data_IF_465247438161
#
_entry.id   IF_465247438161
#
_cell.length_a   1.000
_cell.length_b   1.000
_cell.length_c   1.000
_cell.angle_alpha   90.00
_cell.angle_beta   90.00
_cell.angle_gamma   90.00
#
_symmetry.space_group_name_H-M   'P 1'
#
loop_
_entity.id
_entity.type
_entity.pdbx_description
1 polymer ?
#
# COMPACT_ATOMS: atom_id res chain seq x y z
N UNK A 1 4.00 16.49 -28.91
CA UNK A 1 3.03 16.84 -28.60
C UNK A 1 3.28 18.36 -27.55
N UNK A 2 2.44 19.75 -27.47
CA UNK A 2 2.79 20.45 -26.55
C UNK A 2 2.09 19.76 -24.75
N UNK A 3 2.69 19.91 -24.18
CA UNK A 3 2.50 19.14 -22.52
C UNK A 3 1.87 20.51 -21.82
N UNK A 4 1.35 20.30 -20.79
CA UNK A 4 1.02 21.64 -20.28
C UNK A 4 0.87 20.58 -18.48
N UNK A 5 1.62 21.97 -17.69
CA UNK A 5 1.72 22.15 -16.23
C UNK A 5 0.23 21.84 -15.41
N UNK A 6 0.57 21.50 -14.07
CA UNK A 6 -0.76 21.86 -13.44
C UNK A 6 -0.24 23.23 -12.33
N UNK A 7 -1.29 23.99 -12.07
CA UNK A 7 -0.91 25.03 -10.93
C UNK A 7 -0.66 24.94 -10.36
N UNK A 8 0.12 25.01 -8.83
CA UNK A 8 0.82 25.14 -7.50
C UNK A 8 0.12 25.85 -6.44
N UNK A 9 -0.94 25.01 -5.51
CA UNK A 9 -2.50 26.29 -5.00
C UNK A 9 -2.07 26.74 -3.55
N UNK A 10 -0.15 26.06 -3.31
CA UNK A 10 0.24 26.25 -2.58
C UNK A 10 1.63 25.12 -2.47
N UNK A 11 1.24 23.86 -1.23
CA UNK A 11 2.24 22.55 -1.26
C UNK A 11 1.38 21.59 -1.79
N UNK A 12 0.59 21.91 -3.31
CA UNK A 12 -0.06 20.74 -3.76
C UNK A 12 0.94 20.35 -4.40
N UNK A 13 1.86 20.03 -4.70
CA UNK A 13 2.78 19.75 -5.69
C UNK A 13 3.00 18.00 -5.62
N UNK A 14 2.23 17.18 -4.73
CA UNK A 14 2.19 16.40 -4.32
C UNK A 14 0.93 15.25 -5.30
N UNK A 15 -0.21 16.14 -5.04
CA UNK A 15 -1.42 15.87 -6.05
C UNK A 15 -1.18 16.38 -7.28
N UNK A 16 -0.01 17.26 -7.71
CA UNK A 16 0.28 17.78 -9.17
C UNK A 16 0.97 16.11 -9.72
N UNK A 17 1.76 16.11 -9.17
CA UNK A 17 2.50 15.21 -9.58
C UNK A 17 1.85 13.44 -9.93
N UNK A 18 0.76 13.03 -8.71
CA UNK A 18 0.19 12.21 -9.24
C UNK A 18 -0.98 12.44 -10.58
N UNK A 19 -1.32 13.77 -10.77
CA UNK A 19 -2.23 14.11 -11.42
C UNK A 19 -1.78 13.71 -12.71
N UNK A 20 -0.53 14.00 -13.15
CA UNK A 20 0.27 14.13 -14.43
C UNK A 20 0.29 12.85 -14.73
N UNK A 21 0.93 11.88 -13.34
CA UNK A 21 1.03 10.33 -14.38
C UNK A 21 -0.25 9.70 -14.05
N UNK A 22 -1.47 9.95 -13.72
CA UNK A 22 -2.78 9.90 -14.22
C UNK A 22 -3.19 10.22 -15.28
N UNK A 23 -3.16 11.31 -15.77
CA UNK A 23 -3.78 12.13 -16.84
C UNK A 23 -3.02 11.48 -17.93
N UNK A 24 -1.15 11.01 -18.30
CA UNK A 24 -0.74 10.09 -18.86
C UNK A 24 -0.90 8.94 -19.32
N UNK A 25 -1.81 8.42 -18.79
CA UNK A 25 -2.14 6.99 -18.25
C UNK A 25 -3.28 6.69 -18.98
N UNK A 26 -3.41 6.32 -20.49
CA UNK A 26 -4.25 6.48 -21.66
C UNK A 26 -5.63 5.67 -21.65
N UNK A 27 -5.84 4.59 -20.51
CA UNK A 27 -7.02 3.72 -20.20
C UNK A 27 -7.46 4.15 -19.03
N UNK A 28 -6.48 4.92 -18.23
CA UNK A 28 -7.15 5.77 -17.03
C UNK A 28 -8.27 6.87 -17.44
N UNK A 29 -7.34 7.26 -18.33
CA UNK A 29 -8.20 8.91 -19.02
C UNK A 29 -9.17 8.64 -19.79
N UNK A 30 -9.15 7.73 -20.56
CA UNK A 30 -10.32 7.75 -21.22
C UNK A 30 -11.46 6.48 -20.43
N UNK A 31 -11.24 5.52 -19.42
CA UNK A 31 -12.26 5.38 -18.45
C UNK A 31 -13.17 6.34 -17.85
N UNK A 32 -12.38 7.56 -16.92
CA UNK A 32 -12.64 8.48 -16.32
C UNK A 32 -13.28 9.26 -17.51
N UNK A 33 -13.27 9.55 -18.70
CA UNK A 33 -14.14 10.33 -20.04
C UNK A 33 -15.39 8.88 -20.03
N UNK A 34 -15.35 8.04 -20.15
CA UNK A 34 -16.14 7.19 -20.18
C UNK A 34 -17.62 7.35 -19.17
N UNK A 35 -16.94 7.55 -17.80
CA UNK A 35 -17.64 7.19 -16.67
C UNK A 35 -17.96 8.64 -16.12
N UNK A 36 -18.09 9.62 -16.70
CA UNK A 36 -18.35 11.09 -16.41
C UNK A 36 -19.75 11.49 -16.53
N UNK A 37 -20.69 10.56 -16.26
CA UNK A 37 -22.17 10.52 -16.67
C UNK A 37 -22.96 11.47 -15.50
N UNK A 38 -22.28 11.83 -14.22
CA UNK A 38 -23.42 11.95 -13.14
C UNK A 38 -22.56 12.93 -12.14
N UNK A 39 -23.35 13.25 -10.65
CA UNK A 39 -23.31 14.60 -10.55
C UNK A 39 -21.96 15.40 -10.40
N UNK A 40 -22.47 16.63 -10.19
CA UNK A 40 -20.77 17.47 -10.48
C UNK A 40 -19.82 17.86 -9.03
N UNK A 41 -20.14 16.63 -8.43
CA UNK A 41 -19.43 16.57 -6.96
C UNK A 41 -18.84 15.23 -7.30
N UNK A 42 -19.07 14.50 -8.29
CA UNK A 42 -18.06 13.01 -8.71
C UNK A 42 -16.87 13.60 -9.13
N UNK A 43 -15.53 12.55 -8.60
CA UNK A 43 -14.33 12.72 -8.71
C UNK A 43 -13.85 12.04 -10.78
N UNK A 44 -14.64 11.76 -10.60
CA UNK A 44 -14.92 11.49 -12.58
C UNK A 44 -15.34 12.29 -13.60
N UNK A 45 -16.09 13.32 -12.58
CA UNK A 45 -16.17 14.70 -13.55
C UNK A 45 -14.92 15.51 -13.23
N UNK A 46 -14.59 15.63 -11.99
CA UNK A 46 -13.78 16.77 -11.93
C UNK A 46 -12.29 16.22 -12.22
N UNK A 47 -12.14 14.98 -13.00
CA UNK A 47 -10.75 14.35 -13.07
C UNK A 47 -10.84 14.28 -14.85
N UNK A 48 -12.35 14.23 -15.47
CA UNK A 48 -12.54 14.59 -16.75
C UNK A 48 -12.34 15.82 -17.21
N UNK A 49 -13.15 16.61 -16.45
CA UNK A 49 -13.11 18.20 -16.44
C UNK A 49 -11.40 18.64 -16.85
N UNK A 50 -10.68 18.25 -15.29
CA UNK A 50 -9.31 18.73 -15.55
C UNK A 50 -8.32 18.23 -16.24
N UNK A 51 -8.47 17.06 -17.09
CA UNK A 51 -8.04 16.23 -18.55
C UNK A 51 -8.17 16.77 -19.66
N UNK A 52 -9.61 17.08 -19.74
CA UNK A 52 -9.85 18.14 -21.17
C UNK A 52 -8.91 19.32 -21.28
N UNK A 53 -8.80 20.29 -20.00
CA UNK A 53 -8.25 21.54 -19.86
C UNK A 53 -7.06 21.28 -19.85
N UNK A 54 -6.43 20.42 -19.70
CA UNK A 54 -4.99 19.55 -19.43
C UNK A 54 -4.03 19.69 -20.67
N UNK A 55 -5.10 19.28 -21.98
CA UNK A 55 -5.13 18.92 -23.44
C UNK A 55 -5.14 20.16 -23.86
N UNK A 56 -5.30 21.30 -23.71
CA UNK A 56 -4.90 22.25 -23.77
C UNK A 56 -4.44 23.47 -23.47
N UNK A 57 -4.13 23.34 -22.23
CA UNK A 57 -3.14 24.73 -21.44
C UNK A 57 -3.09 24.28 -19.71
N UNK A 58 -1.82 24.80 -19.57
CA UNK A 58 -1.52 24.86 -17.67
C UNK A 58 -3.33 24.85 -17.36
N UNK A 59 -3.68 23.99 -16.47
CA UNK A 59 -4.56 24.09 -15.86
C UNK A 59 -3.94 24.30 -13.92
N UNK A 60 -5.77 24.39 -13.67
CA UNK A 60 -5.84 24.75 -12.13
C UNK A 60 -6.52 23.56 -11.63
N UNK A 61 -5.91 22.75 -10.41
CA UNK A 61 -6.89 21.54 -9.91
C UNK A 61 -7.82 21.86 -8.47
N UNK A 62 -8.26 23.13 -8.36
CA UNK A 62 -9.10 23.64 -7.45
C UNK A 62 -10.09 22.70 -7.20
N UNK A 63 -11.08 22.86 -8.34
CA UNK A 63 -12.09 21.40 -7.92
C UNK A 63 -11.89 19.89 -7.60
N UNK A 64 -10.74 19.59 -7.79
CA UNK A 64 -10.32 18.00 -7.78
C UNK A 64 -9.89 18.54 -5.84
N UNK A 65 -9.19 19.47 -5.63
CA UNK A 65 -8.76 19.61 -4.47
C UNK A 65 -10.49 20.03 -3.42
N UNK A 66 -11.55 20.44 -3.58
CA UNK A 66 -12.87 20.78 -3.23
C UNK A 66 -12.88 19.34 -3.13
N UNK A 67 -12.93 18.55 -4.13
CA UNK A 67 -13.81 16.93 -3.93
C UNK A 67 -13.11 15.91 -3.11
N UNK A 68 -11.58 16.21 -3.05
CA UNK A 68 -11.37 15.40 -2.63
C UNK A 68 -11.19 16.00 -1.03
N UNK A 69 -11.49 16.82 -0.49
CA UNK A 69 -11.81 17.77 0.74
C UNK A 69 -10.19 18.31 1.49
N UNK A 70 -9.90 18.36 0.25
CA UNK A 70 -8.24 19.01 0.70
C UNK A 70 -8.50 20.73 1.13
N UNK A 71 -8.72 20.74 2.08
CA UNK A 71 -8.68 22.55 2.90
C UNK A 71 -7.89 23.02 3.22
N UNK A 72 -6.56 22.30 2.92
CA UNK A 72 -5.38 23.04 3.97
C UNK A 72 -4.04 22.62 2.64
N UNK A 73 -4.71 23.58 1.20
CA UNK A 73 -3.79 23.44 0.38
C UNK A 73 -2.50 24.17 0.46
N UNK A 74 -2.23 24.59 1.68
CA UNK A 74 -0.97 24.98 1.84
C UNK A 74 0.11 24.02 2.78
N UNK A 75 -0.26 23.05 3.35
CA UNK A 75 0.21 21.43 3.87
C UNK A 75 0.54 20.25 2.68
N UNK A 76 1.99 19.95 3.07
CA UNK A 76 2.31 19.19 2.73
C UNK A 76 1.36 17.73 2.76
N UNK A 77 1.89 17.13 1.97
CA UNK A 77 1.02 15.43 2.05
C UNK A 77 2.00 14.47 1.32
N UNK A 78 1.58 13.28 1.73
CA UNK A 78 2.01 11.93 1.15
C UNK A 78 1.15 11.63 -0.35
N UNK A 79 1.90 11.38 -1.52
CA UNK A 79 1.60 11.35 -2.40
C UNK A 79 0.95 10.00 -2.94
N UNK A 80 1.68 8.88 -2.27
CA UNK A 80 1.07 7.83 -2.17
C UNK A 80 -0.49 7.75 -1.45
N UNK A 81 -0.81 8.16 -0.65
CA UNK A 81 -1.94 8.53 0.20
C UNK A 81 -3.06 8.75 -0.58
N UNK A 82 -2.68 10.20 -1.56
CA UNK A 82 -3.44 10.43 -1.96
C UNK A 82 -3.88 10.02 -3.32
N UNK A 83 -2.85 9.31 -3.86
CA UNK A 83 -3.38 8.39 -5.50
C UNK A 83 -3.84 7.55 -5.06
N UNK A 84 -4.32 6.58 -3.74
CA UNK A 84 -5.04 5.33 -3.23
C UNK A 84 -6.37 6.04 -2.55
N UNK A 85 -6.30 7.01 -2.57
CA UNK A 85 -7.55 7.64 -2.33
C UNK A 85 -8.51 7.89 -3.28
N UNK A 86 -7.75 8.91 -4.55
CA UNK A 86 -8.11 9.29 -5.85
C UNK A 86 -8.74 7.97 -6.22
N UNK A 87 -7.66 6.80 -6.28
CA UNK A 87 -8.31 5.45 -6.87
C UNK A 87 -9.13 4.43 -6.21
N UNK A 88 -9.16 4.82 -5.12
CA UNK A 88 -10.66 4.19 -4.52
C UNK A 88 -12.24 5.17 -5.02
N UNK A 89 -11.89 6.51 -4.99
CA UNK A 89 -13.14 7.46 -5.04
C UNK A 89 -13.32 7.34 -6.12
N UNK A 90 -12.93 6.64 -7.72
CA UNK A 90 -13.30 6.79 -8.82
C UNK A 90 -13.87 5.41 -9.44
N UNK A 91 -14.24 5.73 -10.54
CA UNK A 91 -15.16 4.35 -10.25
C UNK A 91 -14.72 3.23 -10.63
N UNK A 92 -15.04 2.18 -10.58
CA UNK A 92 -14.28 0.44 -10.40
C UNK A 92 -13.72 0.18 -12.02
N UNK A 93 -14.26 1.06 -13.34
CA UNK A 93 -13.82 0.86 -14.59
C UNK A 93 -12.71 1.91 -14.90
N UNK A 94 -12.73 2.72 -13.94
CA UNK A 94 -11.26 4.14 -13.80
C UNK A 94 -10.57 3.31 -13.21
N UNK A 95 -10.40 2.81 -12.34
CA UNK A 95 -9.06 2.13 -11.35
C UNK A 95 -9.03 0.80 -11.79
N UNK A 96 -9.74 -0.02 -12.77
CA UNK A 96 -9.13 -1.27 -12.76
C UNK A 96 -7.93 -1.12 -13.47
N UNK A 97 -7.73 -0.42 -14.30
CA UNK A 97 -6.23 -0.31 -15.15
C UNK A 97 -5.01 -0.91 -13.55
N UNK A 98 -5.14 0.03 -12.75
CA UNK A 98 -4.52 -0.07 -11.46
C UNK A 98 -4.33 -1.30 -10.88
N UNK A 99 -5.58 -1.89 -10.83
CA UNK A 99 -6.00 -3.01 -9.86
C UNK A 99 -5.71 -4.46 -9.83
N UNK A 100 -4.46 -4.90 -9.14
CA UNK A 100 -4.07 -6.23 -9.18
C UNK A 100 -4.73 -6.98 -7.88
N UNK A 101 -4.43 -7.90 -8.12
CA UNK A 101 -4.95 -8.96 -6.87
C UNK A 101 -3.67 -9.81 -6.21
N UNK A 102 -3.39 -10.19 -5.49
CA UNK A 102 -2.48 -11.28 -4.23
C UNK A 102 -3.24 -12.60 -4.10
N UNK A 103 -2.78 -13.34 -3.82
CA UNK A 103 -3.29 -14.68 -2.70
C UNK A 103 -2.36 -14.14 -1.43
N UNK A 104 -2.47 -14.25 -0.26
CA UNK A 104 -1.92 -14.07 1.19
C UNK A 104 -2.37 -15.29 1.05
N UNK A 105 -1.33 -16.46 1.69
CA UNK A 105 -1.52 -17.80 2.29
C UNK A 105 -0.31 -17.80 3.35
N UNK A 106 -1.36 -18.48 4.43
CA UNK A 106 -0.78 -18.88 5.23
C UNK A 106 -0.37 -20.48 5.78
N UNK A 107 1.07 -20.90 5.56
CA UNK A 107 0.74 -22.44 6.02
C UNK A 107 1.43 -22.55 7.33
N UNK A 108 0.53 -23.89 7.58
CA UNK A 108 1.20 -24.72 9.15
C UNK A 108 2.25 -25.78 8.63
N UNK A 109 3.39 -25.55 9.24
CA UNK A 109 4.09 -26.59 8.86
C UNK A 109 4.53 -27.93 9.45
N UNK A 110 3.39 -27.82 10.55
CA UNK A 110 3.58 -29.62 11.05
C UNK A 110 2.61 -30.56 10.36
N UNK A 111 1.33 -29.50 10.34
CA UNK A 111 0.13 -30.30 9.56
C UNK A 111 -0.20 -30.03 7.91
N UNK A 112 0.57 -29.16 7.47
CA UNK A 112 0.51 -28.73 6.06
C UNK A 112 -1.20 -27.57 5.81
N UNK A 113 -1.71 -27.56 7.03
CA UNK A 113 -2.88 -26.73 6.66
C UNK A 113 -2.29 -25.32 6.10
N UNK A 114 -3.75 -24.98 5.13
CA UNK A 114 -3.14 -23.71 4.69
C UNK A 114 -4.71 -22.82 4.73
N UNK A 115 -4.22 -21.52 4.58
CA UNK A 115 -5.75 -20.54 4.60
C UNK A 115 -5.12 -19.13 3.19
N UNK A 116 -6.17 -19.27 2.40
CA UNK A 116 -6.21 -18.35 1.58
C UNK A 116 -6.40 -17.13 1.43
N UNK A 117 -6.49 -15.80 1.41
CA UNK A 117 -7.02 -14.88 1.06
C UNK A 117 -6.60 -14.15 0.32
N UNK A 118 -7.80 -13.62 -0.68
CA UNK A 118 -7.17 -12.99 -1.75
C UNK A 118 -7.60 -11.21 -1.35
N UNK A 119 -6.37 -10.82 -1.96
CA UNK A 119 -6.13 -9.18 -1.41
C UNK A 119 -5.39 -8.53 -2.39
N UNK A 120 -7.29 -7.44 -2.98
CA UNK A 120 -6.69 -6.38 -4.19
C UNK A 120 -5.84 -5.01 -3.73
N UNK A 121 -4.77 -4.78 -4.62
CA UNK A 121 -4.20 -3.63 -4.74
C UNK A 121 -3.49 -2.68 -5.55
N UNK A 122 -3.75 -1.31 -5.47
CA UNK A 122 -3.74 -0.44 -6.63
C UNK A 122 -1.55 -0.39 -6.31
N UNK A 123 -0.83 -0.67 -5.47
CA UNK A 123 0.18 -0.68 -5.66
C UNK A 123 1.10 -1.58 -4.55
N UNK A 124 2.32 -2.05 -5.09
CA UNK A 124 3.04 -3.02 -3.79
C UNK A 124 3.69 -2.09 -3.52
N UNK A 125 4.09 -1.85 -2.20
CA UNK A 125 4.68 -0.89 -1.26
C UNK A 125 5.94 -1.83 -0.67
N UNK A 126 7.10 -1.64 -1.24
CA UNK A 126 8.20 -1.83 -1.65
C UNK A 126 9.29 -1.09 -0.31
N UNK A 127 9.32 -2.24 1.09
CA UNK A 127 10.75 -1.39 1.93
C UNK A 127 11.75 -1.32 1.25
N UNK A 128 12.49 -0.44 1.73
CA UNK A 128 13.68 -0.70 1.21
C UNK A 128 15.11 -1.13 2.09
N UNK A 129 15.19 -2.54 1.75
CA UNK A 129 15.61 -3.56 2.77
C UNK A 129 17.47 -2.98 2.51
N UNK A 130 18.01 -3.04 3.81
CA UNK A 130 19.43 -3.17 3.50
C UNK A 130 19.83 -4.38 2.65
N UNK A 131 20.77 -4.43 1.18
CA UNK A 131 21.77 -5.02 0.73
C UNK A 131 22.73 -5.23 1.27
N UNK A 132 23.51 -5.95 1.41
CA UNK A 132 24.63 -6.74 1.63
C UNK A 132 25.55 -6.58 0.67
N UNK A 133 25.66 -6.18 -0.51
CA UNK A 133 26.56 -6.36 -1.94
C UNK A 133 26.24 -5.37 -2.72
N UNK A 134 25.36 -4.32 -2.29
CA UNK A 134 24.85 -3.17 -3.43
C UNK A 134 24.55 -1.94 -3.29
N UNK A 135 23.68 -1.13 -4.10
CA UNK A 135 22.93 -0.71 -3.83
C UNK A 135 21.54 -0.96 -3.90
N UNK A 136 20.31 -0.67 -3.41
CA UNK A 136 18.78 -1.45 -3.56
C UNK A 136 18.43 -1.09 -4.84
N UNK A 137 18.25 -2.60 -5.39
CA UNK A 137 17.45 -2.42 -7.06
C UNK A 137 15.75 -2.85 -6.79
N UNK A 138 15.28 -2.28 -7.67
CA UNK A 138 13.73 -2.13 -7.68
C UNK A 138 13.52 -3.73 -7.78
N UNK A 139 14.29 -4.58 -8.38
CA UNK A 139 13.97 -5.80 -9.09
C UNK A 139 14.02 -6.30 -7.25
N UNK A 140 15.20 -6.30 -6.88
CA UNK A 140 15.50 -7.00 -5.10
C UNK A 140 14.14 -6.66 -4.49
N UNK A 141 13.84 -5.03 -4.57
CA UNK A 141 12.83 -5.14 -3.61
C UNK A 141 11.23 -5.94 -3.84
N UNK A 142 10.74 -6.43 -5.53
CA UNK A 142 9.64 -7.03 -5.88
C UNK A 142 9.97 -8.51 -5.27
N UNK A 143 11.02 -9.17 -5.65
CA UNK A 143 11.58 -10.27 -4.99
C UNK A 143 11.46 -10.76 -3.61
N UNK A 144 11.71 -9.31 -2.90
CA UNK A 144 11.82 -9.58 -1.15
C UNK A 144 10.25 -9.49 -0.59
N UNK A 145 9.44 -8.65 -1.68
CA UNK A 145 8.10 -8.41 -1.01
C UNK A 145 7.49 -10.04 -1.64
N UNK A 146 7.76 -10.46 -2.61
CA UNK A 146 7.09 -12.06 -2.89
C UNK A 146 8.01 -13.05 -2.52
N UNK A 147 8.68 -13.01 -1.15
CA UNK A 147 9.95 -14.15 -0.69
C UNK A 147 8.67 -14.51 0.72
N UNK A 148 9.14 -15.99 0.89
CA UNK A 148 8.53 -16.65 1.95
C UNK A 148 9.02 -15.91 3.27
N UNK A 149 8.06 -15.58 4.34
CA UNK A 149 8.28 -15.10 5.35
C UNK A 149 8.05 -16.19 6.29
N UNK A 150 8.75 -16.87 7.26
CA UNK A 150 9.04 -18.23 8.26
C UNK A 150 8.46 -17.26 9.94
N UNK A 151 8.06 -17.84 10.29
CA UNK A 151 7.11 -17.63 11.52
C UNK A 151 7.74 -18.55 12.73
N UNK A 152 8.89 -18.56 13.14
CA UNK A 152 9.30 -19.49 14.68
C UNK A 152 9.68 -19.41 15.64
N UNK A 153 9.71 -20.25 16.55
CA UNK A 153 10.30 -20.30 18.01
C UNK A 153 9.08 -19.06 18.94
N UNK A 154 9.63 -17.98 19.09
CA UNK A 154 8.74 -17.27 19.87
C UNK A 154 7.84 -17.04 19.14
N UNK A 155 7.74 -16.08 17.55
CA UNK A 155 6.92 -16.11 16.74
C UNK A 155 6.00 -16.55 16.39
N UNK A 156 5.89 -18.02 16.91
CA UNK A 156 5.54 -19.21 16.49
C UNK A 156 3.45 -18.30 15.90
N UNK A 157 2.71 -18.98 15.19
CA UNK A 157 1.22 -18.57 14.81
C UNK A 157 0.12 -19.84 15.00
N UNK A 158 -1.06 -19.43 16.20
CA UNK A 158 -1.71 -20.32 16.58
C UNK A 158 -2.84 -20.95 15.31
N UNK A 159 -2.10 -22.22 15.11
CA UNK A 159 -2.75 -23.64 14.06
C UNK A 159 -4.19 -24.00 14.33
N UNK A 160 -5.23 -23.41 14.05
CA UNK A 160 -7.10 -24.47 14.33
C UNK A 160 -7.11 -25.85 14.24
N UNK A 161 -6.07 -26.59 13.51
CA UNK A 161 -5.80 -27.77 13.68
C UNK A 161 -5.15 -28.52 14.16
N UNK A 162 -4.28 -28.19 14.28
CA UNK A 162 -3.09 -28.55 15.64
C UNK A 162 -2.91 -28.17 16.91
N UNK A 163 -4.40 -26.96 17.41
CA UNK A 163 -4.72 -26.39 18.36
C UNK A 163 -3.56 -26.35 19.33
N UNK A 164 -2.64 -25.55 18.55
CA UNK A 164 -1.14 -25.36 19.07
C UNK A 164 -0.41 -23.96 18.29
N UNK A 165 0.70 -23.48 19.16
CA UNK A 165 1.64 -23.02 18.30
C UNK A 165 2.46 -23.24 17.00
N UNK A 166 2.76 -22.98 16.06
CA UNK A 166 3.21 -24.07 15.49
C UNK A 166 4.06 -22.95 13.94
N UNK A 167 5.61 -23.02 14.08
CA UNK A 167 6.15 -22.95 12.58
C UNK A 167 4.91 -22.43 11.39
N UNK A 168 5.05 -21.49 11.21
CA UNK A 168 4.43 -21.09 9.84
C UNK A 168 4.70 -19.97 8.76
N UNK A 169 4.84 -20.52 7.84
CA UNK A 169 5.19 -20.36 6.70
C UNK A 169 3.93 -19.00 5.73
N UNK A 170 4.11 -17.70 5.80
CA UNK A 170 3.40 -16.57 4.92
C UNK A 170 3.84 -16.77 3.77
N UNK A 171 3.32 -16.27 2.47
CA UNK A 171 3.53 -16.04 1.40
C UNK A 171 2.49 -15.01 0.88
N UNK A 172 3.04 -14.13 -0.45
CA UNK A 172 2.23 -13.88 -1.19
C UNK A 172 1.98 -14.36 -2.77
N UNK A 173 1.19 -14.60 -3.25
CA UNK A 173 1.15 -15.25 -5.16
C UNK A 173 0.60 -13.97 -5.55
N UNK A 174 1.13 -13.41 -7.00
CA UNK A 174 0.73 -12.65 -7.68
C UNK A 174 -0.61 -13.50 -8.36
N UNK A 175 -2.03 -13.41 -8.55
CA UNK A 175 -3.26 -13.85 -9.28
C UNK A 175 -3.65 -13.39 -10.22
N UNK A 176 -3.60 -11.77 -9.94
CA UNK A 176 -3.66 -10.97 -10.99
C UNK A 176 -2.76 -9.68 -11.26
N UNK A 177 -2.00 -9.75 -12.47
CA UNK A 177 -1.32 -8.79 -12.93
C UNK A 177 -2.01 -7.87 -12.97
N UNK A 178 -2.09 -6.06 -12.57
CA UNK A 178 -2.69 -5.03 -13.06
C UNK A 178 -1.91 -4.59 -14.59
N UNK A 179 -2.67 -3.84 -15.55
CA UNK A 179 -2.19 -3.34 -16.60
C UNK A 179 -0.88 -2.31 -16.48
N UNK A 180 -1.22 -1.51 -15.58
CA UNK A 180 -0.25 -0.47 -15.02
C UNK A 180 0.03 -1.22 -13.38
N UNK A 181 1.40 -1.39 -13.14
CA UNK A 181 2.17 -1.70 -12.00
C UNK A 181 2.53 -0.36 -11.08
N UNK A 182 2.45 0.19 -10.22
CA UNK A 182 2.85 0.62 -9.53
C UNK A 182 3.33 0.66 -8.41
N UNK A 183 4.45 0.45 -8.37
CA UNK A 183 5.21 0.36 -6.85
C UNK A 183 5.68 2.24 -6.05
N UNK A 184 5.42 1.70 -4.84
CA UNK A 184 5.13 2.38 -3.62
C UNK A 184 7.18 2.32 -3.24
N UNK A 185 8.03 3.52 -3.27
CA UNK A 185 9.09 3.13 -2.08
C UNK A 185 8.55 3.62 -1.19
N UNK A 186 8.95 2.77 -0.22
CA UNK A 186 8.80 3.06 0.89
C UNK A 186 9.77 3.73 2.03
N UNK A 187 10.04 5.05 1.79
CA UNK A 187 11.20 5.86 1.91
C UNK A 187 11.20 6.53 3.21
N UNK A 188 9.78 6.51 3.75
CA UNK A 188 9.16 7.32 5.16
C UNK A 188 9.17 6.44 6.14
N UNK A 189 10.26 6.08 7.00
CA UNK A 189 10.26 5.43 8.11
C UNK A 189 10.68 5.48 9.40
N UNK A 190 10.00 5.40 10.37
CA UNK A 190 10.49 5.55 12.24
C UNK A 190 11.69 5.13 11.97
N UNK A 191 13.11 6.28 12.84
CA UNK A 191 13.98 5.65 13.08
C UNK A 191 13.67 5.75 14.40
N UNK A 192 13.74 3.94 15.07
CA UNK A 192 13.96 4.26 16.83
C UNK A 192 15.04 4.36 17.42
N UNK A 193 16.55 4.70 16.66
CA UNK A 193 17.35 4.81 17.45
C UNK A 193 17.22 6.23 17.88
N UNK A 194 16.41 7.03 16.60
CA UNK A 194 16.76 8.61 16.78
C UNK A 194 15.58 8.96 17.53
N UNK A 195 14.96 7.91 17.18
CA UNK A 195 12.86 8.51 17.74
C UNK A 195 12.18 9.05 16.97
N UNK A 196 12.93 9.72 15.84
CA UNK A 196 11.98 10.62 14.38
C UNK A 196 11.96 9.74 13.50
N UNK A 197 10.79 9.97 12.75
CA UNK A 197 10.93 10.27 11.69
C UNK A 197 11.83 10.30 10.85
N UNK A 198 12.37 10.11 9.63
CA UNK A 198 13.36 10.30 8.80
C UNK A 198 13.06 9.67 7.46
N UNK A 199 13.48 10.25 6.36
CA UNK A 199 13.63 9.87 5.30
C UNK A 199 14.74 9.64 4.89
N UNK A 200 15.10 8.40 4.02
CA UNK A 200 16.02 7.44 3.13
C UNK A 200 15.91 7.60 1.91
N UNK A 201 17.05 8.51 2.09
CA UNK A 201 17.88 9.55 0.83
C UNK A 201 18.76 8.22 0.37
N UNK A 202 19.17 7.08 0.40
CA UNK A 202 19.97 5.76 -0.27
C UNK A 202 19.19 5.93 -1.63
N UNK A 203 20.16 5.56 -2.32
CA UNK A 203 19.93 5.65 -3.89
C UNK A 203 19.66 4.00 -4.02
N UNK A 204 18.47 4.10 -5.31
CA UNK A 204 18.01 2.93 -5.64
C UNK A 204 17.80 2.85 -7.15
N UNK A 205 18.25 1.50 -7.54
CA UNK A 205 18.68 1.56 -9.21
C UNK A 205 17.36 1.12 -9.38
N UNK A 206 16.57 2.09 -10.38
CA UNK A 206 15.26 1.78 -11.16
C UNK A 206 15.46 0.81 -12.56
N UNK A 207 14.93 0.37 -12.64
CA UNK A 207 15.20 -0.37 -13.96
C UNK A 207 14.35 -0.43 -14.92
N UNK A 208 14.47 0.30 -15.98
CA UNK A 208 13.57 0.73 -16.93
C UNK A 208 12.51 -0.64 -17.20
N UNK A 209 13.39 -2.07 -17.26
CA UNK A 209 12.27 -3.01 -17.87
C UNK A 209 12.51 -4.02 -16.70
N UNK A 210 11.36 -4.78 -16.15
CA UNK A 210 11.18 -5.30 -15.12
C UNK A 210 10.47 -6.79 -15.27
N UNK A 211 10.36 -7.89 -14.73
CA UNK A 211 10.14 -9.05 -14.83
C UNK A 211 8.74 -9.45 -13.69
N UNK A 212 7.64 -9.54 -13.72
CA UNK A 212 7.34 -10.18 -12.57
C UNK A 212 7.05 -11.74 -13.17
N UNK A 213 6.61 -12.51 -11.92
CA UNK A 213 6.00 -14.21 -11.98
C UNK A 213 5.01 -14.50 -13.33
N UNK A 214 4.93 -15.09 -13.80
CA UNK A 214 4.14 -15.66 -14.77
C UNK A 214 4.97 -14.95 -16.35
N UNK A 215 5.79 -14.43 -16.90
CA UNK A 215 6.52 -14.08 -17.31
C UNK A 215 6.09 -12.93 -18.19
N UNK A 216 5.50 -11.97 -16.80
CA UNK A 216 4.99 -10.56 -17.02
C UNK A 216 6.10 -9.59 -17.19
N UNK A 217 6.08 -9.26 -18.05
CA UNK A 217 7.49 -7.83 -18.44
C UNK A 217 6.83 -6.80 -18.36
N UNK A 218 7.11 -5.37 -17.52
CA UNK A 218 6.54 -4.29 -17.72
C UNK A 218 7.77 -3.32 -18.46
N UNK A 219 7.46 -2.26 -18.64
CA UNK A 219 8.59 -0.92 -19.06
C UNK A 219 7.85 0.57 -18.11
N UNK A 220 8.90 0.90 -17.33
CA UNK A 220 8.33 2.08 -17.04
C UNK A 220 8.21 3.32 -17.58
N UNK A 221 7.13 3.66 -17.24
CA UNK A 221 6.63 4.75 -17.90
C UNK A 221 6.88 6.13 -17.34
N UNK A 222 6.49 5.79 -16.01
CA UNK A 222 6.63 7.71 -14.94
C UNK A 222 7.35 7.23 -13.51
N UNK A 223 8.02 8.44 -13.21
CA UNK A 223 8.50 8.35 -11.67
C UNK A 223 7.59 9.27 -10.89
N UNK A 224 7.42 9.23 -9.72
CA UNK A 224 6.83 10.33 -9.36
C UNK A 224 8.11 10.58 -7.65
N UNK A 225 8.92 12.03 -8.28
CA UNK A 225 9.91 12.04 -6.98
C UNK A 225 9.64 13.16 -6.20
N UNK A 226 10.16 12.93 -4.73
CA UNK A 226 10.10 13.44 -3.72
C UNK A 226 11.55 14.08 -3.62
N UNK A 227 11.61 15.17 -3.05
CA UNK A 227 12.96 16.03 -3.34
C UNK A 227 12.78 16.80 -1.95
N UNK A 228 14.11 17.10 -0.62
CA UNK A 228 13.81 17.39 0.34
C UNK A 228 13.70 15.97 2.20
N UNK A 229 13.20 16.51 2.64
CA UNK A 229 12.55 15.73 3.66
C UNK A 229 11.15 15.67 4.47
N UNK A 230 10.92 14.83 5.57
CA UNK A 230 9.56 14.69 5.89
C UNK A 230 8.53 16.12 6.26
N UNK A 231 9.53 16.99 6.61
CA UNK A 231 9.17 18.45 7.17
C UNK A 231 8.62 19.48 6.23
N UNK A 232 9.49 19.30 4.95
CA UNK A 232 9.61 19.77 3.58
C UNK A 232 10.04 19.34 2.61
N UNK A 233 9.39 19.05 1.87
CA UNK A 233 10.01 18.77 0.22
C UNK A 233 8.85 19.09 -1.03
N UNK A 234 9.18 19.02 -2.29
CA UNK A 234 8.70 18.99 -3.27
C UNK A 234 8.77 17.87 -4.18
N UNK A 235 7.14 17.87 -4.96
CA UNK A 235 7.11 16.45 -5.50
C UNK A 235 7.37 16.95 -7.26
N UNK A 236 7.43 15.86 -8.08
CA UNK A 236 7.63 16.45 -9.45
C UNK A 236 7.43 15.45 -9.99
N UNK A 237 7.07 14.72 -11.33
CA UNK A 237 6.74 14.03 -12.24
C UNK A 237 7.36 13.89 -12.96
N UNK A 238 8.19 12.78 -13.32
CA UNK A 238 8.88 12.68 -14.76
C UNK A 238 8.52 11.53 -15.73
N UNK A 239 8.10 11.98 -16.95
CA UNK A 239 6.97 11.20 -17.53
C UNK A 239 7.21 11.04 -19.31
N UNK A 240 7.85 9.25 -19.31
CA UNK A 240 7.77 9.17 -20.98
C UNK A 240 6.27 8.64 -21.49
N UNK A 241 5.79 9.47 -22.39
CA UNK A 241 4.44 9.46 -23.12
C UNK A 241 4.34 7.99 -23.79
N UNK A 242 3.39 7.36 -24.17
CA UNK A 242 3.29 6.12 -24.61
C UNK A 242 3.93 6.74 -25.88
N UNK A 243 3.17 7.21 -27.29
CA UNK A 243 3.78 7.72 -28.24
C UNK A 243 5.34 8.30 -28.23
N UNK A 244 6.41 8.82 -27.30
CA UNK A 244 7.02 9.48 -27.83
C UNK A 244 8.21 8.75 -26.97
N UNK A 245 9.35 8.71 -27.81
CA UNK A 245 10.82 7.69 -26.86
C UNK A 245 11.65 8.90 -26.19
N UNK A 246 11.22 9.83 -25.62
CA UNK A 246 11.62 11.34 -24.91
C UNK A 246 10.75 11.23 -23.69
N UNK A 247 11.58 11.52 -22.38
CA UNK A 247 11.49 11.86 -21.03
C UNK A 247 10.69 13.08 -21.26
N UNK A 248 9.58 13.88 -20.03
CA UNK A 248 9.33 15.03 -19.58
C UNK A 248 9.26 15.27 -18.04
N UNK A 249 9.43 16.13 -17.39
CA UNK A 249 9.80 16.58 -16.09
C UNK A 249 8.98 17.82 -15.86
N UNK A 250 7.60 17.14 -15.82
CA UNK A 250 6.47 17.94 -14.85
C UNK A 250 6.76 18.39 -13.72
N UNK A 251 7.06 20.01 -13.64
CA UNK A 251 7.31 20.66 -12.68
C UNK A 251 6.15 21.91 -11.80
N UNK A 252 5.05 21.18 -11.38
CA UNK A 252 4.05 22.06 -11.26
C UNK A 252 3.54 22.32 -12.54
N UNK A 253 3.65 24.15 -12.94
CA UNK A 253 3.19 24.28 -13.94
C UNK A 253 4.04 25.10 -15.30
N UNK A 254 5.52 23.89 -14.72
CA UNK A 254 6.37 24.06 -15.89
C UNK A 254 6.71 22.23 -16.04
N UNK A 255 6.64 22.71 -17.98
CA UNK A 255 7.33 20.98 -18.17
C UNK A 255 8.34 21.23 -19.14
N UNK A 256 8.82 20.77 -18.89
CA UNK A 256 10.63 20.42 -19.28
C UNK A 256 10.80 19.38 -19.73
N UNK A 257 11.36 19.29 -21.51
CA UNK A 257 12.65 17.95 -21.68
C UNK A 257 13.21 17.59 -21.22
N UNK A 258 13.44 16.35 -20.82
CA UNK A 258 14.85 15.62 -20.06
C UNK A 258 15.93 15.61 -21.24
N UNK A 259 17.32 15.88 -20.93
CA UNK A 259 18.09 16.12 -21.92
C UNK A 259 18.71 14.73 -22.30
N UNK A 260 19.16 14.38 -23.06
CA UNK A 260 19.91 12.93 -23.59
C UNK A 260 20.33 11.89 -22.04
N UNK A 261 19.15 11.05 -21.95
CA UNK A 261 18.96 9.94 -21.51
C UNK A 261 19.67 9.01 -22.42
N UNK A 262 20.66 8.45 -22.16
CA UNK A 262 21.33 7.26 -23.25
C UNK A 262 20.08 6.29 -23.11
N UNK A 263 19.35 6.13 -24.34
CA UNK A 263 18.84 4.82 -23.83
C UNK A 263 19.07 3.34 -24.21
N UNK A 264 20.73 3.11 -23.88
CA UNK A 264 21.16 2.09 -23.57
C UNK A 264 21.27 1.31 -21.90
N UNK A 265 21.30 2.24 -21.05
CA UNK A 265 21.07 2.08 -19.79
C UNK A 265 19.98 1.18 -19.29
N UNK A 266 20.70 0.23 -18.18
CA UNK A 266 19.26 -0.72 -17.61
C UNK A 266 18.30 0.02 -16.54
N UNK A 267 18.64 0.66 -16.34
CA UNK A 267 18.54 1.46 -14.85
C UNK A 267 18.68 2.73 -14.93
N UNK A 268 18.10 3.88 -13.89
CA UNK A 268 17.81 5.29 -13.94
C UNK A 268 18.52 5.18 -12.06
N UNK A 269 19.95 5.42 -11.91
CA UNK A 269 19.89 6.09 -10.43
C UNK A 269 19.22 6.64 -9.81
N UNK A 270 18.09 6.74 -8.70
CA UNK A 270 17.54 7.89 -8.17
C UNK A 270 17.72 7.60 -6.37
N UNK A 271 17.97 8.56 -5.96
CA UNK A 271 17.57 9.26 -4.49
C UNK A 271 16.01 10.27 -3.97
N UNK A 272 15.49 9.97 -5.23
CA UNK A 272 14.18 11.21 -4.88
C UNK A 272 12.65 10.00 -5.17
N UNK A 273 12.89 9.12 -6.45
CA UNK A 273 11.87 8.17 -6.67
C UNK A 273 10.97 7.46 -5.35
N UNK A 274 9.65 7.66 -5.60
CA UNK A 274 8.90 7.33 -4.73
C UNK A 274 7.75 6.59 -5.03
N UNK A 275 7.29 7.27 -5.92
CA UNK A 275 6.00 6.29 -7.13
C UNK A 275 6.80 5.92 -8.36
N UNK A 276 6.83 4.45 -8.87
CA UNK A 276 6.98 4.13 -9.83
C UNK A 276 6.02 3.73 -10.89
N UNK A 277 5.63 3.75 -12.34
CA UNK A 277 4.13 2.89 -13.02
C UNK A 277 5.22 2.71 -14.28
N UNK A 278 4.74 1.65 -14.38
CA UNK A 278 5.25 0.65 -15.06
C UNK A 278 4.30 -0.04 -16.23
N UNK A 279 4.66 0.02 -17.16
CA UNK A 279 3.27 -0.29 -17.99
C UNK A 279 3.70 -2.15 -18.46
N UNK A 280 2.50 -2.50 -18.25
CA UNK A 280 2.81 -3.96 -19.03
C UNK A 280 2.97 -4.38 -20.34
N UNK A 281 3.64 -4.84 -20.78
CA UNK A 281 4.18 -5.33 -22.46
C UNK A 281 3.15 -6.26 -22.58
N UNK A 282 2.14 -6.07 -23.61
CA UNK A 282 1.43 -6.78 -24.79
C UNK A 282 2.33 -7.46 -25.42
N UNK A 283 1.95 -9.14 -25.27
CA UNK A 283 2.66 -10.15 -25.43
C UNK A 283 2.55 -10.54 -27.04
N UNK A 284 1.80 -9.65 -27.70
CA UNK A 284 0.72 -9.84 -28.60
C UNK A 284 1.78 -9.72 -30.05
N UNK A 285 3.12 -8.55 -30.26
CA UNK A 285 3.36 -8.43 -31.30
C UNK A 285 4.56 -8.89 -32.05
N UNK A 286 4.89 -10.29 -30.97
CA UNK A 286 6.34 -10.97 -31.58
C UNK A 286 5.91 -12.39 -32.90
N UNK A 287 4.66 -12.48 -32.60
CA UNK A 287 4.36 -13.88 -33.86
C UNK A 287 4.42 -13.22 -35.20
N UNK A 288 4.95 -11.94 -35.79
CA UNK A 288 5.06 -11.87 -36.93
C UNK A 288 6.58 -11.79 -37.16
N UNK A 289 7.26 -12.43 -37.85
CA UNK A 289 8.57 -12.37 -38.00
C UNK A 289 9.37 -14.04 -37.60
N UNK A 290 9.42 -14.92 -38.04
CA UNK A 290 10.25 -15.30 -39.27
C UNK A 290 10.16 -16.34 -39.61
N UNK A 291 9.34 -16.75 -41.02
CA UNK A 291 9.13 -18.08 -41.98
C UNK A 291 10.89 -17.62 -42.89
N UNK A 292 11.56 -18.32 -42.14
CA UNK A 292 12.55 -18.85 -43.11
C UNK A 292 12.38 -20.31 -43.04
N UNK A 293 12.08 -20.80 -44.83
CA UNK A 293 11.82 -21.90 -45.17
C UNK A 293 13.60 -22.51 -44.76
N UNK A 294 13.01 -23.39 -44.21
CA UNK A 294 14.28 -24.92 -44.44
C UNK A 294 13.90 -26.32 -44.74
N UNK A 295 14.36 -26.51 -46.02
CA UNK A 295 14.14 -27.50 -46.87
C UNK A 295 15.03 -28.34 -46.69
N UNK A 296 15.13 -29.66 -46.91
CA UNK A 296 15.65 -30.98 -46.10
C UNK A 296 17.63 -30.72 -46.62
N UNK A 297 17.81 -31.43 -46.36
CA UNK A 297 19.07 -32.64 -46.36
C UNK A 297 19.26 -33.80 -44.91
N UNK A 298 19.08 -34.71 -45.14
CA UNK A 298 19.34 -35.70 -44.57
C UNK A 298 20.87 -36.87 -44.98
N UNK A 299 21.53 -36.71 -44.20
CA UNK A 299 22.59 -37.89 -43.90
C UNK A 299 22.80 -38.08 -42.44
N UNK A 300 22.81 -39.56 -42.51
CA UNK A 300 22.79 -40.64 -41.27
C UNK A 300 24.40 -40.86 -41.11
N UNK A 301 24.98 -40.68 -39.34
CA UNK A 301 25.42 -41.83 -39.13
C UNK A 301 25.03 -42.16 -37.59
N UNK A 302 25.31 -43.25 -37.14
CA UNK A 302 25.29 -44.02 -36.04
C UNK A 302 25.87 -43.92 -35.35
N UNK A 303 25.87 -43.52 -33.64
CA UNK A 303 26.68 -44.78 -33.19
C UNK A 303 26.10 -44.36 -31.40
N UNK A 304 26.23 -45.68 -30.68
CA UNK A 304 25.74 -46.19 -29.88
C UNK A 304 26.89 -45.92 -28.76
N UNK A 305 26.46 -45.38 -27.47
CA UNK A 305 27.25 -45.75 -26.10
C UNK A 305 26.16 -45.82 -24.81
N UNK A 306 25.37 -46.85 -24.71
CA UNK A 306 25.39 -46.83 -22.80
C UNK A 306 26.07 -46.40 -22.37
N UNK A 307 25.32 -46.08 -21.30
CA UNK A 307 26.31 -46.40 -19.84
C UNK A 307 24.86 -45.82 -18.77
N UNK A 308 24.75 -46.94 -18.13
CA UNK A 308 23.56 -46.92 -16.85
C UNK A 308 24.68 -46.25 -15.62
N UNK A 309 24.37 -45.60 -14.72
CA UNK A 309 24.45 -45.74 -13.22
C UNK A 309 22.90 -44.98 -12.49
N UNK A 310 22.29 -45.99 -11.98
CA UNK A 310 21.78 -46.16 -10.40
C UNK A 310 22.76 -45.34 -9.83
N UNK A 311 21.88 -44.19 -9.03
CA UNK A 311 22.44 -43.90 -7.53
C UNK A 311 21.67 -43.35 -6.60
N UNK A 312 21.03 -44.22 -5.94
CA UNK A 312 19.82 -43.82 -4.86
C UNK A 312 20.84 -43.41 -3.30
N UNK A 313 21.02 -42.30 -2.80
CA UNK A 313 21.22 -41.50 -1.90
C UNK A 313 20.36 -40.89 -1.11
N UNK A 314 19.92 -41.72 -0.31
CA UNK A 314 19.49 -41.06 1.02
C UNK A 314 20.55 -40.16 2.51
N UNK A 315 19.66 -39.58 2.98
CA UNK A 315 20.23 -38.42 4.06
C UNK A 315 21.74 -37.41 3.80
N UNK A 316 20.91 -36.48 4.04
CA UNK A 316 21.37 -35.66 4.98
C UNK A 316 21.32 -34.02 4.78
N UNK A 317 20.30 -33.74 6.08
CA UNK A 317 20.40 -32.05 6.33
C UNK A 317 21.59 -31.67 6.74
N UNK A 318 22.26 -31.31 6.74
CA UNK A 318 23.46 -30.11 7.56
C UNK A 318 23.07 -28.93 7.64
N UNK A 319 23.38 -28.31 8.69
CA UNK A 319 22.95 -26.74 9.47
C UNK A 319 24.11 -25.85 9.44
N UNK A 320 24.14 -24.86 8.70
CA UNK A 320 24.56 -23.53 9.04
C UNK A 320 23.74 -22.41 9.25
N UNK A 321 23.42 -22.67 10.77
CA UNK A 321 23.12 -21.21 11.44
C UNK A 321 23.66 -20.04 11.17
N UNK A 322 23.15 -18.88 10.82
CA UNK A 322 23.92 -17.86 10.98
C UNK A 322 22.16 -16.94 11.51
N UNK A 323 21.58 -17.09 12.71
CA UNK A 323 20.55 -16.31 13.41
C UNK A 323 21.42 -14.85 13.70
N UNK A 324 20.88 -14.21 12.85
CA UNK A 324 21.30 -12.69 13.34
C UNK A 324 19.91 -12.46 14.55
N UNK A 325 20.23 -12.07 15.41
CA UNK A 325 19.32 -11.71 16.58
C UNK A 325 19.66 -9.93 16.11
N UNK A 326 18.57 -9.88 16.37
CA UNK A 326 17.62 -8.22 16.85
C UNK A 326 16.01 -7.96 16.92
N UNK A 327 16.31 -7.81 18.22
CA UNK A 327 15.49 -7.13 19.26
C UNK A 327 13.82 -7.61 18.96
N UNK A 328 13.57 -8.73 19.74
CA UNK A 328 12.37 -9.31 20.48
C UNK A 328 12.13 -8.08 21.68
N UNK A 329 13.20 -7.95 22.58
CA UNK A 329 12.53 -6.96 23.80
C UNK A 329 11.67 -5.89 23.31
N UNK A 330 12.18 -5.14 21.73
CA UNK A 330 11.07 -3.78 21.64
C UNK A 330 9.88 -3.70 21.56
N UNK A 331 9.40 -4.99 20.77
CA UNK A 331 8.04 -5.09 20.72
C UNK A 331 7.00 -5.51 21.35
N UNK A 332 8.07 -6.28 22.67
CA UNK A 332 7.69 -6.84 24.65
C UNK A 332 6.90 -5.16 25.04
N UNK A 333 8.24 -4.28 25.27
CA UNK A 333 7.82 -3.14 25.52
C UNK A 333 6.53 -2.50 25.32
N UNK A 334 6.15 -2.36 23.46
CA UNK A 334 5.06 -1.44 22.98
C UNK A 334 3.94 -2.47 23.30
N UNK A 335 3.90 -3.42 23.43
CA UNK A 335 2.57 -3.78 23.83
C UNK A 335 2.33 -3.83 25.26
N UNK A 336 3.33 -4.01 25.73
CA UNK A 336 3.01 -3.42 27.54
C UNK A 336 2.83 -1.68 27.75
N UNK A 337 3.58 -0.86 26.86
CA UNK A 337 3.91 0.47 27.17
C UNK A 337 1.76 1.05 26.71
N UNK A 338 1.20 -0.13 25.67
CA UNK A 338 0.00 0.55 24.82
C UNK A 338 -0.95 -0.12 25.73
N UNK A 339 -0.55 -1.48 26.36
CA UNK A 339 -2.07 -1.79 27.20
C UNK A 339 -1.93 -0.94 28.52
N UNK A 340 -0.75 -0.56 29.02
CA UNK A 340 -0.81 0.46 30.22
C UNK A 340 -1.62 1.72 29.66
N UNK A 341 -1.12 2.47 29.26
CA UNK A 341 -1.90 3.39 28.46
C UNK A 341 -3.04 3.20 28.50
N UNK A 342 -3.50 2.45 27.82
CA UNK A 342 -5.05 2.06 28.05
C UNK A 342 -5.75 1.57 28.99
N UNK A 343 -4.81 1.12 30.05
CA UNK A 343 -5.09 0.94 31.16
C UNK A 343 -5.91 2.16 32.19
N UNK A 344 -4.38 2.98 31.89
CA UNK A 344 -4.40 4.39 32.32
C UNK A 344 -5.77 5.45 32.03
N UNK A 345 -6.11 5.06 30.54
CA UNK A 345 -7.04 6.29 30.10
C UNK A 345 -8.22 5.59 30.72
N UNK A 346 -8.31 4.41 30.96
CA UNK A 346 -9.62 3.68 31.83
C UNK A 346 -9.88 4.03 32.89
N UNK A 347 -9.00 3.85 33.55
CA UNK A 347 -8.27 4.10 34.99
C UNK A 347 -8.91 5.89 35.33
N UNK A 348 -8.34 6.80 34.72
CA UNK A 348 -8.68 7.96 34.97
C UNK A 348 -10.28 8.45 34.62
N UNK A 349 -10.54 7.62 33.32
CA UNK A 349 -11.86 7.64 32.60
C UNK A 349 -13.03 7.65 33.46
N UNK A 350 -12.51 6.21 34.30
CA UNK A 350 -13.64 5.59 35.79
C UNK A 350 -13.49 6.85 37.13
N UNK A 351 -12.54 6.90 37.57
CA UNK A 351 -11.92 8.34 38.64
C UNK A 351 -12.42 9.44 37.97
N UNK A 352 -12.93 10.16 36.67
CA UNK A 352 -13.28 11.09 36.54
C UNK A 352 -15.25 10.73 36.43
N UNK A 353 -15.50 9.72 35.90
CA UNK A 353 -16.90 9.42 36.34
C UNK A 353 -17.66 9.26 37.52
N UNK A 354 -16.42 8.67 38.23
CA UNK A 354 -16.92 8.35 39.83
C UNK A 354 -17.00 9.80 40.25
N UNK A 355 -15.60 10.81 40.36
CA UNK A 355 -15.88 12.15 40.99
C UNK A 355 -16.97 13.25 40.64
N UNK A 356 -17.49 12.82 39.44
CA UNK A 356 -18.48 13.70 38.45
C UNK A 356 -19.74 12.64 38.92
N UNK A 357 -19.90 11.56 39.49
CA UNK A 357 -21.01 11.52 40.34
C UNK A 357 -21.21 11.27 41.98
N UNK A 358 -19.68 11.17 42.48
CA UNK A 358 -19.63 12.09 44.11
C UNK A 358 -19.65 13.79 43.73
N UNK A 359 -19.38 14.24 43.14
CA UNK A 359 -19.44 15.31 42.56
C UNK A 359 -20.92 16.04 42.79
N UNK A 360 -21.68 15.44 41.82
CA UNK A 360 -22.81 15.38 41.63
C UNK A 360 -23.82 14.64 42.79
N UNK A 361 -23.25 13.69 43.81
CA UNK A 361 -23.83 13.50 44.78
C UNK A 361 -23.85 14.43 46.06
N UNK A 362 -22.73 14.90 45.74
CA UNK A 362 -22.08 15.92 47.03
C UNK A 362 -22.99 17.39 46.73
N UNK A 363 -23.37 17.81 45.06
CA UNK A 363 -24.43 18.96 44.96
C UNK A 363 -25.44 18.72 45.03
N UNK A 364 -26.20 17.61 44.69
CA UNK A 364 -27.56 17.15 45.08
C UNK A 364 -28.23 17.07 46.72
N UNK A 365 -26.86 16.81 47.36
CA UNK A 365 -27.16 17.17 48.93
C UNK A 365 -27.36 18.57 49.00
N UNK A 366 -26.45 19.26 48.83
CA UNK A 366 -26.49 20.81 48.50
C UNK A 366 -28.02 21.35 47.87
N UNK A 367 -28.16 20.96 47.10
CA UNK A 367 -29.58 21.37 46.33
C UNK A 367 -30.99 20.80 46.90
N UNK A 368 -30.53 20.05 47.77
CA UNK A 368 -31.72 19.38 48.45
C UNK A 368 -31.97 20.20 49.77
N UNK A 369 -31.38 21.06 50.13
CA UNK A 369 -31.44 21.91 51.15
C UNK A 369 -31.97 23.37 51.57
N UNK A 370 -32.46 23.36 49.55
CA UNK A 370 -32.69 24.83 49.44
C UNK A 370 -34.20 24.71 48.44
N UNK A 371 -34.88 23.63 48.63
CA UNK A 371 -36.32 23.03 47.71
C UNK A 371 -37.23 22.43 48.77
N UNK A 372 -38.00 23.08 49.67
CA UNK A 372 -39.42 22.59 49.92
C UNK A 372 -40.21 21.86 49.39
N UNK A 373 -40.48 20.95 48.86
CA UNK A 373 -41.64 20.13 48.18
C UNK A 373 -40.91 18.60 47.46
N UNK A 374 -41.09 17.88 48.10
CA UNK A 374 -41.92 16.09 47.58
C UNK A 374 -40.74 15.59 46.99
N UNK A 375 -40.01 14.51 47.28
CA UNK A 375 -39.62 13.80 46.32
C UNK A 375 -39.93 12.27 46.17
N UNK A 376 -41.14 11.84 45.48
CA UNK A 376 -41.43 10.53 45.03
C UNK A 376 -41.95 10.38 43.79
N UNK A 377 -41.39 10.93 43.09
CA UNK A 377 -41.85 10.42 41.30
C UNK A 377 -40.55 10.62 40.34
N UNK A 378 -39.39 10.72 40.79
CA UNK A 378 -38.37 10.64 40.39
C UNK A 378 -37.43 9.55 40.84
N UNK A 379 -37.15 8.54 41.78
CA UNK A 379 -36.90 7.78 42.58
C UNK A 379 -37.61 6.21 41.56
N UNK A 380 -38.37 6.29 41.32
CA UNK A 380 -39.29 5.19 40.34
C UNK A 380 -38.71 5.51 39.12
N UNK A 381 -38.27 6.62 37.96
CA UNK A 381 -37.43 6.81 37.11
C UNK A 381 -36.95 6.02 36.53
N UNK A 382 -35.85 6.01 37.77
CA UNK A 382 -34.26 5.73 37.43
C UNK A 382 -34.31 4.41 37.85
N UNK A 383 -35.16 3.95 38.50
CA UNK A 383 -35.39 2.56 39.39
C UNK A 383 -35.83 1.25 37.81
N UNK A 384 -36.78 2.29 37.79
CA UNK A 384 -36.80 1.26 35.94
C UNK A 384 -35.58 1.70 34.45
N UNK A 385 -35.27 2.34 34.61
CA UNK A 385 -33.82 2.62 33.79
C UNK A 385 -32.76 1.74 33.78
N UNK A 386 -32.05 1.90 35.40
CA UNK A 386 -31.22 0.66 36.04
C UNK A 386 -31.57 -0.94 36.00
N UNK A 387 -33.04 -1.25 36.24
CA UNK A 387 -33.64 -2.45 35.68
C UNK A 387 -33.37 -3.01 34.30
N UNK A 388 -33.70 -2.32 33.19
CA UNK A 388 -33.58 -2.41 31.51
C UNK A 388 -32.36 -2.71 31.33
N UNK A 389 -31.09 -1.99 31.99
CA UNK A 389 -29.79 -1.87 31.67
C UNK A 389 -29.08 -3.23 32.03
N UNK A 390 -29.71 -3.67 33.20
CA UNK A 390 -29.46 -4.88 34.00
C UNK A 390 -29.89 -6.16 33.13
N UNK A 391 -31.23 -5.92 32.90
CA UNK A 391 -32.07 -7.04 31.80
C UNK A 391 -30.96 -7.07 30.31
N UNK A 392 -30.97 -5.86 29.42
CA UNK A 392 -29.45 -6.01 28.55
C UNK A 392 -28.32 -6.86 28.45
N UNK A 393 -27.77 -6.71 29.84
CA UNK A 393 -26.39 -7.24 30.04
C UNK A 393 -26.21 -8.59 30.37
N UNK A 394 -27.70 -9.41 30.47
CA UNK A 394 -27.38 -10.71 30.84
C UNK A 394 -27.57 -11.46 29.27
N UNK A 395 -28.20 -10.96 28.61
CA UNK A 395 -28.29 -11.59 26.78
C UNK A 395 -26.91 -11.55 26.19
N UNK A 396 -26.24 -11.25 26.32
CA UNK A 396 -24.92 -10.95 25.70
C UNK A 396 -24.23 -12.37 26.06
N UNK A 397 -24.15 -13.11 26.75
CA UNK A 397 -23.97 -14.81 26.56
C UNK A 397 -24.22 -15.57 25.34
N UNK A 398 -22.70 -15.66 24.61
CA UNK A 398 -22.62 -16.45 23.42
C UNK A 398 -23.51 -17.89 23.07
N UNK A 399 -24.30 -17.51 21.32
CA UNK A 399 -23.17 -17.98 20.26
C UNK A 399 -23.23 -17.57 19.04
N UNK A 400 -21.70 -17.97 18.55
CA UNK A 400 -21.78 -18.11 17.12
C UNK A 400 -22.45 -17.00 15.91
N UNK A 401 -21.25 -16.01 15.48
CA UNK A 401 -21.45 -15.94 14.14
C UNK A 401 -20.19 -15.24 13.64
N UNK A 402 -19.64 -15.68 12.70
CA UNK A 402 -18.54 -15.12 11.72
C UNK A 402 -18.47 -13.90 11.39
N UNK A 403 -17.62 -13.05 11.60
CA UNK A 403 -16.84 -12.26 10.73
C UNK A 403 -15.26 -11.70 10.90
N UNK A 404 -14.46 -12.16 10.00
CA UNK A 404 -13.17 -12.02 9.40
C UNK A 404 -13.26 -10.21 9.69
N UNK A 405 -12.58 -9.68 10.29
CA UNK A 405 -12.48 -8.01 10.62
C UNK A 405 -10.86 -8.16 10.62
N UNK A 406 -10.06 -8.46 9.61
CA UNK A 406 -8.28 -8.32 9.53
C UNK A 406 -8.42 -6.95 9.45
N UNK A 407 -7.77 -6.17 10.61
CA UNK A 407 -7.42 -4.32 9.59
C UNK A 407 -6.02 -4.47 9.36
N UNK A 408 -6.21 -3.65 8.09
CA UNK A 408 -5.46 -4.00 6.21
C UNK A 408 -4.23 -2.35 7.17
N UNK A 409 -3.12 -2.52 7.17
CA UNK A 409 -2.40 -1.75 7.62
C UNK A 409 -2.31 -0.12 7.14
N UNK A 410 -3.23 0.26 6.83
CA UNK A 410 -3.53 1.55 6.43
C UNK A 410 -3.93 2.54 7.90
N UNK A 411 -4.60 2.10 8.86
CA UNK A 411 -4.54 3.17 9.98
C UNK A 411 -3.57 3.45 11.14
N UNK A 412 -1.98 3.29 10.67
CA UNK A 412 -1.11 3.74 11.36
C UNK A 412 -0.05 4.59 10.42
N UNK A 413 -0.69 5.96 10.02
CA UNK A 413 0.25 7.25 9.47
C UNK A 413 -0.44 8.63 10.17
#
# INVERSE_FOLDING_TARGET
MKYYGLRNQGATCYLNSILQALFMTREFREAVKSCSKHHKDDINVQLNTLFESLKKKTSETTEVTKTLRIEKVYEQQDAGQYLEKILSDVSDEASKVFKGELIHRTVCDQCGSHTDDEVPFFFLSLPLMDSSNGNYSVEDGIQAFLKDVEFCGEDQMYCDKCKYKRDTTIKYELKRHPEVLILLLKRFEYNYHRMSYSKDSRAVDVCYTINLPENQTYELYALVEHFGSLTGGHYTATIKPEDEDRWYKFNDSSVTLVGNQTSQEKFERSQSSHLLFYRKRNTKEEDKGTKVEEDQRILIDNDKSENDNTGKITSDCDKNHNCFYSSSLAMLLFVFAVLSMKALVFGLFFLSVFAFLFWKKANFGNVLRKTKGCPFILINKISLLLFRIRGAARNLGHPEKKSSWAPTPAQLV
#
